data_IF_932240393764
#
_entry.id   IF_932240393764
#
_cell.length_a   1.000
_cell.length_b   1.000
_cell.length_c   1.000
_cell.angle_alpha   90.00
_cell.angle_beta   90.00
_cell.angle_gamma   90.00
#
_symmetry.space_group_name_H-M   'P 1'
#
loop_
_entity.id
_entity.type
_entity.pdbx_description
1 polymer ?
#
# COMPACT_ATOMS: atom_id res chain seq x y z
N UNK A 1 17.53 4.03 0.48
CA UNK A 1 15.71 3.36 0.57
C UNK A 1 15.42 2.82 -0.61
N UNK A 2 15.13 1.74 -0.55
CA UNK A 2 14.96 1.20 -2.01
C UNK A 2 13.54 1.83 -2.78
N UNK A 3 13.51 2.06 -3.96
CA UNK A 3 12.73 2.84 -4.42
C UNK A 3 11.29 1.83 -4.63
N UNK A 4 9.92 2.03 -4.03
CA UNK A 4 8.75 1.38 -4.74
C UNK A 4 8.11 1.66 -5.97
N UNK A 5 8.34 2.68 -6.87
CA UNK A 5 7.77 2.69 -8.31
C UNK A 5 8.50 3.76 -9.01
N UNK A 6 8.50 4.11 -10.04
CA UNK A 6 9.02 5.04 -10.92
C UNK A 6 7.59 4.97 -11.76
N UNK A 7 7.99 6.85 -11.77
CA UNK A 7 7.14 7.71 -12.50
C UNK A 7 7.33 7.84 -14.11
N UNK A 8 7.34 7.42 -15.13
CA UNK A 8 7.25 8.27 -16.44
C UNK A 8 6.84 9.72 -16.09
N UNK A 9 7.44 10.50 -16.38
CA UNK A 9 6.90 12.12 -16.78
C UNK A 9 6.78 12.58 -18.52
N UNK A 10 5.66 12.42 -19.06
CA UNK A 10 4.88 12.46 -20.15
C UNK A 10 4.53 14.01 -21.12
N UNK A 11 5.04 14.80 -20.77
CA UNK A 11 4.83 16.17 -21.11
C UNK A 11 3.81 16.77 -22.10
N UNK A 12 2.69 16.99 -22.35
CA UNK A 12 1.82 16.90 -23.30
C UNK A 12 1.36 18.11 -24.42
N UNK A 13 2.02 18.32 -25.37
CA UNK A 13 1.67 19.94 -26.21
C UNK A 13 0.50 19.31 -27.41
N UNK A 14 0.28 20.31 -27.96
CA UNK A 14 -0.87 20.72 -29.47
C UNK A 14 0.17 20.79 -30.62
N UNK A 15 0.23 19.75 -31.46
CA UNK A 15 0.68 20.37 -33.08
C UNK A 15 0.38 21.65 -33.34
N UNK A 16 1.67 22.87 -33.67
CA UNK A 16 1.13 24.00 -34.25
C UNK A 16 0.64 24.94 -33.11
N UNK A 17 0.73 24.42 -31.99
CA UNK A 17 1.49 25.61 -30.74
C UNK A 17 2.38 26.41 -30.77
N UNK A 18 2.43 27.58 -29.56
CA UNK A 18 4.29 27.94 -29.26
C UNK A 18 4.58 27.38 -28.54
N UNK A 19 5.87 26.61 -28.90
CA UNK A 19 6.36 25.78 -28.36
C UNK A 19 7.44 26.60 -27.32
N UNK A 20 7.56 27.93 -27.38
CA UNK A 20 8.35 28.62 -26.62
C UNK A 20 7.33 28.53 -24.85
N UNK A 21 6.26 29.06 -25.18
CA UNK A 21 4.92 28.50 -23.93
C UNK A 21 5.16 27.52 -23.21
N UNK A 22 5.19 26.99 -23.92
CA UNK A 22 5.27 24.84 -23.64
C UNK A 22 6.66 24.44 -23.36
N UNK A 23 7.60 24.84 -23.58
CA UNK A 23 8.65 24.43 -22.68
C UNK A 23 8.99 25.06 -21.21
N UNK A 24 8.57 26.18 -20.93
CA UNK A 24 8.26 27.06 -20.44
C UNK A 24 7.58 26.15 -18.61
N UNK A 25 6.08 25.80 -19.44
CA UNK A 25 5.18 24.52 -18.91
C UNK A 25 6.30 23.51 -18.27
N UNK A 26 6.56 22.64 -19.41
CA UNK A 26 7.46 21.51 -19.10
C UNK A 26 8.52 21.63 -17.81
N UNK A 27 9.13 22.72 -17.62
CA UNK A 27 10.20 23.16 -17.11
C UNK A 27 9.55 23.29 -15.76
N UNK A 28 8.33 23.96 -15.55
CA UNK A 28 7.98 24.73 -14.26
C UNK A 28 6.92 23.03 -13.59
N UNK A 29 7.03 22.51 -14.52
CA UNK A 29 6.44 21.13 -13.89
C UNK A 29 7.30 19.95 -13.42
N UNK A 30 8.75 19.83 -14.49
CA UNK A 30 9.65 19.54 -14.10
C UNK A 30 10.16 19.74 -12.47
N UNK A 31 10.43 20.87 -12.38
CA UNK A 31 10.87 21.70 -10.79
C UNK A 31 10.30 20.93 -10.10
N UNK A 32 9.00 21.03 -10.39
CA UNK A 32 7.73 21.15 -8.82
C UNK A 32 7.88 19.57 -9.07
N UNK A 33 7.45 18.69 -9.50
CA UNK A 33 7.99 17.35 -9.40
C UNK A 33 9.32 16.83 -8.64
N UNK A 34 10.15 17.72 -8.75
CA UNK A 34 11.38 17.03 -8.11
C UNK A 34 11.34 17.66 -6.83
N UNK A 35 10.81 18.65 -6.26
CA UNK A 35 10.51 18.81 -5.24
C UNK A 35 9.86 18.27 -4.37
N UNK A 36 8.75 17.91 -4.88
CA UNK A 36 7.24 17.33 -4.15
C UNK A 36 7.82 15.72 -4.35
N UNK A 37 8.33 14.97 -4.81
CA UNK A 37 8.67 13.61 -5.47
C UNK A 37 9.24 12.82 -4.17
N UNK A 38 8.31 11.76 -3.34
CA UNK A 38 8.61 11.50 -2.26
C UNK A 38 10.49 10.65 -2.21
N UNK A 39 10.87 10.25 -1.46
CA UNK A 39 12.26 9.42 -1.34
C UNK A 39 12.13 7.93 -1.69
N UNK A 40 10.78 7.75 -1.88
CA UNK A 40 10.90 6.17 -2.22
C UNK A 40 10.36 6.27 -3.40
N UNK A 41 10.21 6.87 -4.71
CA UNK A 41 9.77 7.41 -5.85
C UNK A 41 10.63 7.52 -6.35
N UNK A 42 11.14 7.22 -7.82
CA UNK A 42 11.71 7.43 -8.95
C UNK A 42 10.81 8.40 -10.07
N UNK A 43 11.66 8.74 -10.46
CA UNK A 43 10.95 9.19 -12.23
C UNK A 43 12.18 9.51 -13.28
N UNK A 44 11.20 9.62 -14.28
CA UNK A 44 12.26 9.76 -15.68
C UNK A 44 11.42 10.18 -16.78
N UNK A 45 11.88 11.05 -17.45
CA UNK A 45 11.36 12.04 -18.64
C UNK A 45 11.68 11.70 -19.74
N UNK A 46 11.29 12.86 -20.82
CA UNK A 46 11.86 12.88 -22.17
C UNK A 46 13.01 13.56 -22.71
N UNK A 47 13.48 14.10 -21.44
CA UNK A 47 14.85 14.46 -22.10
C UNK A 47 15.87 13.40 -23.13
N UNK A 48 16.47 14.19 -24.29
CA UNK A 48 17.23 13.13 -24.54
C UNK A 48 16.81 12.01 -25.38
N UNK A 49 15.09 12.15 -25.62
CA UNK A 49 14.25 11.56 -25.95
C UNK A 49 13.90 11.84 -27.30
N UNK A 50 13.30 13.16 -27.07
CA UNK A 50 12.79 14.25 -27.89
C UNK A 50 13.46 15.25 -27.79
N UNK A 51 13.18 15.87 -29.32
CA UNK A 51 14.13 17.39 -29.09
C UNK A 51 13.76 18.11 -28.15
N UNK A 52 12.51 18.24 -27.66
CA UNK A 52 11.92 19.36 -26.64
C UNK A 52 11.49 18.66 -25.30
N UNK A 53 11.82 16.91 -25.46
CA UNK A 53 11.23 16.38 -24.33
C UNK A 53 9.86 16.80 -24.04
N UNK A 54 8.94 16.76 -25.06
CA UNK A 54 7.48 17.15 -24.93
C UNK A 54 6.51 16.21 -26.31
N UNK A 55 5.76 15.25 -26.04
CA UNK A 55 5.66 14.45 -26.93
C UNK A 55 4.04 15.15 -27.15
N UNK A 56 3.76 15.65 -29.20
CA UNK A 56 2.96 15.86 -29.41
C UNK A 56 2.47 15.81 -30.84
N UNK A 57 3.29 14.34 -31.46
CA UNK A 57 3.34 14.20 -32.80
C UNK A 57 3.02 12.16 -32.56
N UNK A 58 1.99 11.45 -33.91
CA UNK A 58 2.03 10.41 -33.47
C UNK A 58 3.29 9.24 -33.47
N UNK A 59 4.70 9.86 -34.48
CA UNK A 59 5.62 9.20 -34.93
C UNK A 59 6.57 9.20 -34.00
N UNK A 60 6.52 9.98 -32.74
CA UNK A 60 7.01 9.81 -32.04
C UNK A 60 7.00 9.10 -31.13
N UNK A 61 5.53 8.48 -30.79
CA UNK A 61 5.16 7.80 -29.98
C UNK A 61 5.54 6.32 -29.61
N UNK A 62 6.78 5.71 -30.84
CA UNK A 62 7.56 4.18 -30.39
C UNK A 62 8.61 4.45 -29.83
N UNK A 63 9.08 5.83 -29.92
CA UNK A 63 10.56 6.06 -28.88
C UNK A 63 9.82 6.40 -27.50
N UNK A 64 8.95 6.87 -27.63
CA UNK A 64 8.70 7.56 -25.84
C UNK A 64 8.16 5.99 -25.19
N UNK A 65 7.77 5.04 -26.19
CA UNK A 65 6.87 3.99 -25.35
C UNK A 65 8.36 3.16 -24.93
N UNK A 66 9.88 2.88 -25.75
CA UNK A 66 10.28 2.33 -25.79
C UNK A 66 11.33 2.58 -24.54
N UNK A 67 12.08 3.87 -24.72
CA UNK A 67 12.33 4.66 -23.59
C UNK A 67 11.23 4.54 -22.07
N UNK A 68 10.02 4.34 -22.05
CA UNK A 68 9.58 3.75 -20.75
C UNK A 68 9.63 2.45 -20.64
N UNK A 69 9.72 1.51 -21.31
CA UNK A 69 10.04 0.43 -20.99
C UNK A 69 11.68 0.39 -20.84
N UNK A 70 12.49 0.91 -21.38
CA UNK A 70 13.68 0.54 -21.33
C UNK A 70 13.84 1.45 -19.76
N UNK A 71 13.07 2.46 -19.43
CA UNK A 71 13.93 2.61 -17.85
C UNK A 71 12.99 1.92 -16.77
N UNK A 72 12.07 0.76 -17.19
CA UNK A 72 10.78 0.53 -16.52
C UNK A 72 9.82 1.18 -15.55
N UNK A 73 9.32 2.60 -16.07
CA UNK A 73 8.42 3.06 -15.55
C UNK A 73 6.96 1.94 -15.37
N UNK A 74 6.69 2.32 -14.05
CA UNK A 74 5.56 1.29 -13.43
C UNK A 74 4.62 2.23 -13.73
N UNK A 75 4.20 3.69 -13.80
CA UNK A 75 3.01 4.74 -14.15
C UNK A 75 3.41 5.75 -15.12
N UNK A 76 2.52 6.62 -15.56
CA UNK A 76 2.75 7.35 -16.34
C UNK A 76 2.21 8.63 -16.14
N UNK A 77 2.73 9.55 -15.80
CA UNK A 77 2.12 11.17 -15.89
C UNK A 77 2.35 11.93 -17.07
N UNK A 78 0.98 12.50 -17.44
CA UNK A 78 0.75 13.20 -18.84
C UNK A 78 0.26 14.58 -18.32
N UNK A 79 1.48 15.12 -17.75
CA UNK A 79 0.88 16.69 -17.90
C UNK A 79 0.88 17.83 -19.14
N UNK A 80 -0.41 18.69 -19.23
CA UNK A 80 -0.81 19.18 -20.19
C UNK A 80 -0.29 20.72 -20.06
N UNK A 81 1.11 20.57 -21.13
CA UNK A 81 1.34 22.06 -21.21
C UNK A 81 1.03 23.76 -22.31
N UNK A 82 -0.25 22.64 -22.50
CA UNK A 82 -1.75 23.11 -23.65
C UNK A 82 -2.66 22.50 -23.78
N UNK A 83 -3.47 22.75 -24.52
CA UNK A 83 -4.39 21.78 -25.01
C UNK A 83 -4.03 20.92 -25.55
N UNK A 84 -2.88 20.20 -25.62
CA UNK A 84 -2.46 18.93 -25.62
C UNK A 84 -2.88 18.17 -26.87
N UNK A 85 -2.44 16.85 -27.04
CA UNK A 85 -2.75 16.24 -28.00
C UNK A 85 -3.66 15.13 -27.31
N UNK A 86 -4.88 14.47 -28.05
CA UNK A 86 -5.87 13.41 -27.18
C UNK A 86 -4.99 12.39 -27.82
N UNK A 87 -4.88 12.55 -29.15
CA UNK A 87 -4.68 11.05 -30.11
C UNK A 87 -3.27 10.67 -29.27
N UNK A 88 -2.51 10.92 -29.05
CA UNK A 88 -1.10 10.33 -28.42
C UNK A 88 -1.04 10.26 -27.09
N UNK A 89 -2.10 11.09 -26.44
CA UNK A 89 -2.20 10.43 -24.80
C UNK A 89 -3.21 9.06 -24.95
N UNK A 90 -4.19 8.78 -25.75
CA UNK A 90 -4.73 7.64 -25.83
C UNK A 90 -4.24 6.75 -26.38
N UNK A 91 -2.88 6.84 -27.44
CA UNK A 91 -2.69 5.66 -28.09
C UNK A 91 -1.52 5.48 -27.11
N UNK A 92 -0.87 6.35 -26.66
CA UNK A 92 0.66 5.72 -25.51
C UNK A 92 -0.48 5.18 -24.15
N UNK A 93 -1.28 5.36 -23.67
CA UNK A 93 -1.74 4.93 -22.94
C UNK A 93 -2.37 3.44 -23.08
N UNK A 94 -3.36 3.39 -24.28
CA UNK A 94 -3.12 1.78 -24.99
C UNK A 94 -1.93 1.07 -24.94
N UNK A 95 -0.94 1.99 -25.66
CA UNK A 95 0.43 0.86 -25.74
C UNK A 95 0.95 0.33 -24.27
N UNK A 96 1.12 1.13 -22.97
CA UNK A 96 1.93 1.29 -22.53
C UNK A 96 0.93 0.13 -21.18
N UNK A 97 -0.69 0.15 -21.04
CA UNK A 97 -0.92 -0.33 -20.46
C UNK A 97 -0.82 -0.19 -18.68
N UNK A 98 0.18 1.13 -18.01
CA UNK A 98 0.07 1.20 -17.28
C UNK A 98 -1.10 2.36 -16.48
N UNK A 99 -1.06 2.51 -15.08
CA UNK A 99 -1.57 3.41 -14.27
C UNK A 99 -1.08 5.43 -14.94
N UNK A 100 -2.24 5.75 -15.34
CA UNK A 100 -2.17 6.90 -16.05
C UNK A 100 -2.94 7.93 -15.68
N UNK A 101 -2.06 9.14 -15.26
CA UNK A 101 -2.43 10.24 -14.44
C UNK A 101 -2.64 11.63 -15.62
N UNK A 102 -3.57 12.09 -15.01
CA UNK A 102 -4.06 13.16 -16.63
C UNK A 102 -4.21 14.72 -15.30
N UNK A 103 -3.55 15.46 -16.00
CA UNK A 103 -3.62 16.31 -14.99
C UNK A 103 -3.47 18.07 -15.92
N UNK A 104 -4.13 19.09 -16.46
CA UNK A 104 -3.30 20.51 -16.72
C UNK A 104 -3.49 21.17 -15.83
N UNK A 105 -2.39 22.41 -15.97
CA UNK A 105 -2.16 24.20 -15.02
C UNK A 105 -3.16 24.69 -15.08
N UNK A 106 -3.96 25.28 -14.62
CA UNK A 106 -4.66 26.17 -14.73
C UNK A 106 -4.13 27.59 -15.19
N UNK A 107 -5.17 27.57 -16.16
CA UNK A 107 -4.83 28.88 -17.44
C UNK A 107 -5.00 30.51 -16.35
N UNK A 108 -4.34 31.41 -16.59
CA UNK A 108 -4.68 32.57 -16.68
C UNK A 108 -6.10 32.95 -16.76
N UNK A 109 -6.00 34.21 -16.42
CA UNK A 109 -7.48 35.00 -17.30
C UNK A 109 -7.39 35.51 -18.20
N UNK A 110 -8.34 35.17 -19.34
CA UNK A 110 -8.59 35.08 -20.83
C UNK A 110 -7.98 36.98 -21.15
N UNK A 111 -6.87 37.12 -21.87
CA UNK A 111 -6.94 37.94 -22.85
C UNK A 111 -7.49 38.35 -23.64
N UNK A 112 -8.12 39.33 -24.40
CA UNK A 112 -9.26 39.68 -25.49
C UNK A 112 -8.10 39.92 -26.62
N UNK A 113 -8.37 38.57 -27.52
CA UNK A 113 -7.44 39.02 -28.61
C UNK A 113 -6.31 38.07 -29.24
N UNK A 114 -6.22 37.31 -27.74
CA UNK A 114 -5.14 36.25 -27.72
C UNK A 114 -5.65 34.58 -27.47
N UNK A 115 -5.30 34.06 -27.57
CA UNK A 115 -5.79 32.35 -27.28
C UNK A 115 -4.67 31.91 -25.75
N UNK A 116 -5.32 31.63 -24.83
CA UNK A 116 -5.02 31.14 -23.77
C UNK A 116 -4.27 29.29 -23.94
N UNK A 117 -3.61 28.73 -23.57
CA UNK A 117 -2.74 27.41 -23.05
C UNK A 117 -4.02 26.58 -22.99
N UNK A 118 -5.63 27.05 -22.73
CA UNK A 118 -6.81 25.78 -23.01
C UNK A 118 -7.01 24.69 -22.54
N UNK A 119 -5.36 24.28 -21.22
CA UNK A 119 -5.34 23.09 -20.90
C UNK A 119 -6.46 22.44 -20.27
N UNK A 120 -7.66 22.71 -19.14
CA UNK A 120 -8.70 22.16 -18.80
C UNK A 120 -9.30 21.60 -20.52
N UNK A 121 -9.90 22.20 -21.06
CA UNK A 121 -10.01 21.81 -22.47
C UNK A 121 -10.06 20.77 -23.03
N UNK A 122 -8.58 21.03 -23.27
CA UNK A 122 -7.35 19.48 -24.05
C UNK A 122 -7.73 18.36 -22.76
N UNK A 123 -7.79 19.09 -21.53
CA UNK A 123 -7.76 17.47 -20.59
C UNK A 123 -9.20 16.98 -20.57
N UNK A 124 -10.11 17.49 -20.76
CA UNK A 124 -11.66 17.06 -21.00
C UNK A 124 -11.44 15.84 -22.45
N UNK A 125 -10.75 16.78 -23.18
CA UNK A 125 -10.61 15.73 -24.63
C UNK A 125 -9.67 14.59 -24.66
N UNK A 126 -8.33 14.79 -23.99
CA UNK A 126 -7.68 13.53 -23.69
C UNK A 126 -8.22 12.74 -23.16
N UNK A 127 -9.20 12.64 -21.76
CA UNK A 127 -9.71 11.84 -20.83
C UNK A 127 -10.76 11.32 -21.70
N UNK A 128 -11.87 12.04 -22.60
CA UNK A 128 -12.37 11.22 -23.32
C UNK A 128 -11.95 10.21 -24.57
N UNK A 129 -10.22 10.75 -25.11
CA UNK A 129 -10.10 9.30 -25.81
C UNK A 129 -9.51 8.56 -24.77
N UNK A 130 -8.36 8.81 -23.67
CA UNK A 130 -8.61 7.32 -22.62
C UNK A 130 -10.00 6.56 -22.98
N UNK A 131 -11.02 6.90 -22.44
CA UNK A 131 -12.39 6.72 -22.69
C UNK A 131 -12.61 5.55 -23.72
N UNK A 132 -11.88 6.03 -24.64
CA UNK A 132 -12.43 5.46 -26.03
C UNK A 132 -11.49 4.04 -26.31
N UNK A 133 -10.68 4.16 -26.12
CA UNK A 133 -9.31 2.72 -26.05
C UNK A 133 -9.26 1.70 -25.07
N UNK A 134 -10.37 2.56 -23.91
CA UNK A 134 -10.90 1.60 -22.05
C UNK A 134 -9.56 1.48 -21.36
N UNK A 135 -8.95 2.58 -21.71
CA UNK A 135 -7.61 2.69 -21.18
C UNK A 135 -8.26 3.68 -19.48
N UNK A 136 -7.72 2.85 -18.14
CA UNK A 136 -8.22 3.54 -17.02
C UNK A 136 -7.20 4.50 -16.57
N UNK A 137 -7.65 5.66 -16.22
CA UNK A 137 -6.93 6.74 -15.56
C UNK A 137 -7.39 7.36 -14.56
N UNK A 138 -6.67 8.15 -13.54
CA UNK A 138 -6.52 9.04 -12.52
C UNK A 138 -6.55 10.30 -12.93
N UNK A 139 -6.96 11.53 -12.31
CA UNK A 139 -7.36 12.64 -12.58
C UNK A 139 -6.88 13.52 -11.39
N UNK A 140 -6.21 14.79 -11.40
CA UNK A 140 -6.01 15.62 -10.73
C UNK A 140 -7.14 17.11 -11.08
N UNK A 141 -7.91 17.86 -10.59
CA UNK A 141 -8.63 19.05 -11.37
C UNK A 141 -7.84 20.03 -11.95
N UNK A 142 -7.99 20.31 -12.58
CA UNK A 142 -7.46 21.52 -13.35
C UNK A 142 -7.00 22.56 -12.20
N UNK A 143 -5.90 22.80 -12.11
CA UNK A 143 -5.52 23.85 -10.93
C UNK A 143 -4.03 23.84 -10.84
N UNK A 144 -3.52 25.34 -10.25
CA UNK A 144 -2.08 26.03 -10.42
C UNK A 144 -1.12 24.21 -9.44
N UNK A 145 -0.16 24.57 -10.32
CA UNK A 145 1.06 23.26 -10.19
C UNK A 145 1.56 23.68 -8.70
N UNK A 146 1.66 24.45 -8.11
CA UNK A 146 2.32 25.22 -6.73
C UNK A 146 0.68 24.69 -5.87
N UNK A 147 -0.18 24.74 -5.83
CA UNK A 147 -1.54 24.47 -4.68
C UNK A 147 -1.36 22.65 -3.97
N UNK A 148 -2.04 23.05 -2.73
CA UNK A 148 -2.10 21.92 -2.43
C UNK A 148 -2.89 20.51 -2.81
N UNK A 149 -3.29 20.97 -3.71
CA UNK A 149 -4.42 19.96 -4.67
C UNK A 149 -3.11 19.31 -5.62
N UNK A 150 -2.43 19.63 -6.30
CA UNK A 150 -2.05 19.67 -7.34
C UNK A 150 -0.56 18.37 -6.81
N UNK A 151 -0.19 18.89 -5.45
CA UNK A 151 1.17 18.59 -4.73
C UNK A 151 0.38 16.99 -4.16
N UNK A 152 -0.57 17.01 -3.52
CA UNK A 152 -1.10 15.79 -2.86
C UNK A 152 -1.39 14.96 -3.74
N UNK A 153 -2.25 15.53 -5.26
CA UNK A 153 -2.58 14.79 -6.38
C UNK A 153 -1.62 14.01 -6.51
N UNK A 154 -0.32 14.27 -7.35
CA UNK A 154 0.59 13.43 -7.58
C UNK A 154 1.24 13.01 -6.70
N UNK A 155 1.24 12.90 -5.59
CA UNK A 155 1.82 11.70 -4.50
C UNK A 155 1.02 10.56 -4.11
N UNK A 156 -0.47 11.00 -4.03
CA UNK A 156 -1.57 9.79 -3.95
C UNK A 156 -1.35 9.30 -5.61
N UNK A 157 -1.25 9.73 -6.55
CA UNK A 157 -0.73 8.99 -7.43
C UNK A 157 0.10 8.09 -7.28
N UNK A 158 1.65 8.71 -6.78
CA UNK A 158 2.63 7.73 -6.81
C UNK A 158 2.15 6.50 -5.75
N UNK A 159 1.53 6.59 -5.01
CA UNK A 159 0.99 5.83 -4.00
C UNK A 159 0.05 4.87 -4.46
N UNK A 160 -0.77 5.34 -5.53
CA UNK A 160 -1.72 4.40 -6.30
C UNK A 160 -0.92 3.27 -7.39
N UNK A 161 0.21 4.27 -7.83
CA UNK A 161 1.26 3.35 -8.69
C UNK A 161 2.08 2.21 -7.84
N UNK A 162 2.26 2.34 -6.82
CA UNK A 162 2.91 1.32 -5.94
C UNK A 162 2.16 0.26 -5.72
N UNK A 163 1.12 0.67 -5.45
CA UNK A 163 -0.27 -0.18 -5.03
C UNK A 163 -0.43 -1.28 -6.40
N UNK A 164 -0.55 -0.86 -7.19
CA UNK A 164 -0.83 -1.44 -8.55
C UNK A 164 0.07 -2.20 -8.97
N UNK A 165 1.55 -1.71 -8.81
CA UNK A 165 3.03 -2.56 -8.65
C UNK A 165 2.95 -3.66 -8.19
N UNK A 166 2.59 -3.53 -6.45
CA UNK A 166 2.85 -4.46 -5.62
C UNK A 166 1.58 -5.62 -5.55
N UNK A 167 0.35 -4.83 -6.28
CA UNK A 167 -1.09 -5.84 -6.67
C UNK A 167 -0.78 -6.88 -7.58
N UNK A 168 0.11 -6.56 -8.81
CA UNK A 168 0.84 -7.28 -9.41
C UNK A 168 1.99 -8.43 -9.32
N UNK A 169 2.02 -9.84 -9.03
CA UNK A 169 2.99 -10.72 -9.51
C UNK A 169 4.16 -10.12 -7.40
N UNK A 170 3.11 -10.45 -6.64
CA UNK A 170 3.39 -10.30 -5.75
C UNK A 170 4.05 -11.65 -4.81
N UNK A 171 4.34 -12.14 -4.16
CA UNK A 171 4.71 -13.29 -3.28
C UNK A 171 4.34 -13.55 -1.73
N UNK A 172 3.93 -14.20 -1.44
CA UNK A 172 3.23 -14.20 0.46
C UNK A 172 4.28 -15.49 0.33
N UNK A 173 4.74 -15.37 1.88
CA UNK A 173 5.20 -16.40 1.98
C UNK A 173 4.24 -16.97 3.09
N UNK A 174 3.86 -18.23 3.50
CA UNK A 174 2.98 -18.99 4.32
C UNK A 174 3.70 -19.99 4.94
N UNK A 175 3.69 -19.31 6.12
CA UNK A 175 4.56 -20.29 7.13
C UNK A 175 3.39 -21.06 8.09
N UNK A 176 3.61 -22.05 8.13
CA UNK A 176 2.57 -23.58 8.38
C UNK A 176 1.54 -23.73 7.70
N UNK A 177 0.54 -23.72 8.01
CA UNK A 177 -0.61 -24.17 7.60
C UNK A 177 -2.16 -23.34 8.22
N UNK A 178 -3.47 -23.46 7.46
CA UNK A 178 -4.40 -22.63 7.83
C UNK A 178 -4.85 -23.52 8.81
N UNK A 179 -4.89 -23.00 10.49
CA UNK A 179 -5.35 -23.29 11.35
C UNK A 179 -6.36 -24.18 11.16
N UNK A 180 -7.33 -25.23 11.62
CA UNK A 180 -8.36 -26.48 11.23
C UNK A 180 -9.23 -25.78 11.16
N UNK A 181 -9.81 -25.24 12.14
CA UNK A 181 -11.40 -24.52 12.74
C UNK A 181 -11.44 -22.79 11.67
N UNK A 182 -10.51 -22.60 11.05
CA UNK A 182 -10.72 -21.45 10.29
C UNK A 182 -10.67 -21.65 8.58
N UNK A 183 -11.95 -21.93 8.92
CA UNK A 183 -12.68 -21.77 7.22
C UNK A 183 -12.83 -20.28 6.44
N UNK A 184 -13.25 -19.71 7.37
CA UNK A 184 -13.15 -17.87 6.83
C UNK A 184 -12.02 -17.36 6.34
N UNK A 185 -10.46 -18.16 6.60
CA UNK A 185 -9.18 -18.02 5.68
C UNK A 185 -9.17 -18.35 4.35
N UNK A 186 -9.95 -19.11 4.14
CA UNK A 186 -10.05 -20.01 2.82
C UNK A 186 -9.38 -19.14 1.70
N UNK A 187 -8.71 -19.23 1.15
CA UNK A 187 -7.81 -18.36 -0.37
C UNK A 187 -7.75 -19.48 -1.92
N UNK A 188 -7.98 -19.03 -2.71
CA UNK A 188 -7.88 -20.25 -3.75
C UNK A 188 -6.95 -19.77 -4.37
N UNK A 189 -5.53 -20.36 -4.13
CA UNK A 189 -4.21 -20.03 -4.61
C UNK A 189 -4.09 -19.97 -6.05
N UNK A 190 -4.93 -20.98 -6.97
CA UNK A 190 -5.11 -21.14 -8.31
C UNK A 190 -5.86 -19.52 -9.04
N UNK A 191 -6.52 -19.25 -8.49
CA UNK A 191 -7.02 -17.85 -9.24
C UNK A 191 -6.03 -16.51 -8.50
N UNK A 192 -5.55 -16.70 -7.57
CA UNK A 192 -4.83 -15.34 -7.02
C UNK A 192 -3.64 -15.21 -8.36
N UNK A 193 -2.92 -17.03 -8.58
CA UNK A 193 -1.98 -16.55 -9.66
C UNK A 193 -2.20 -16.52 -10.83
N UNK A 194 -3.48 -16.68 -11.29
CA UNK A 194 -4.06 -16.55 -12.66
C UNK A 194 -4.67 -15.43 -12.71
N UNK A 195 -5.05 -14.49 -12.07
CA UNK A 195 -6.06 -13.08 -12.10
C UNK A 195 -4.51 -11.87 -11.76
N UNK A 196 -3.89 -12.29 -11.02
CA UNK A 196 -2.93 -11.33 -10.65
C UNK A 196 -1.44 -11.75 -10.12
N UNK A 197 -0.96 -13.03 -10.81
CA UNK A 197 0.21 -13.63 -10.71
C UNK A 197 0.48 -13.64 -9.51
N UNK A 198 0.42 -13.73 -8.66
CA UNK A 198 0.27 -13.58 -6.77
C UNK A 198 0.72 -15.39 -6.75
N UNK A 199 1.95 -15.53 -6.41
CA UNK A 199 2.55 -16.53 -5.57
C UNK A 199 2.81 -17.05 -4.20
N UNK A 200 2.08 -17.96 -3.80
CA UNK A 200 1.96 -18.48 -2.34
C UNK A 200 3.33 -19.52 -2.17
N UNK A 201 4.15 -19.15 -1.66
CA UNK A 201 5.48 -19.86 -1.15
C UNK A 201 5.54 -20.61 0.22
N UNK A 202 5.22 -21.63 0.23
CA UNK A 202 4.98 -22.69 1.26
C UNK A 202 6.81 -22.68 2.13
N UNK A 203 6.30 -22.57 3.66
CA UNK A 203 7.45 -22.49 4.44
C UNK A 203 6.48 -23.34 5.55
N UNK A 204 7.04 -25.23 5.62
CA UNK A 204 6.72 -25.95 6.09
C UNK A 204 7.01 -26.00 7.95
N UNK A 205 6.52 -26.05 8.96
CA UNK A 205 6.60 -26.15 10.49
C UNK A 205 7.83 -27.10 10.37
N UNK A 206 8.20 -28.03 10.06
CA UNK A 206 9.60 -29.07 10.09
C UNK A 206 10.49 -27.63 9.90
N UNK A 207 10.55 -27.59 8.68
CA UNK A 207 11.53 -26.76 7.65
C UNK A 207 11.95 -25.26 8.95
N UNK A 208 11.03 -24.80 9.73
CA UNK A 208 11.27 -23.48 10.19
C UNK A 208 11.90 -24.07 11.49
N UNK A 209 11.08 -24.87 12.29
CA UNK A 209 11.65 -25.26 13.35
C UNK A 209 13.10 -25.92 12.88
N UNK A 210 13.87 -26.37 12.18
CA UNK A 210 15.41 -27.27 12.01
C UNK A 210 15.92 -25.75 11.92
N UNK A 211 15.28 -24.58 11.26
CA UNK A 211 15.77 -23.81 10.97
C UNK A 211 16.16 -22.46 12.33
N UNK A 212 14.83 -22.47 13.12
CA UNK A 212 15.61 -21.83 14.06
C UNK A 212 16.46 -22.60 15.16
N UNK A 213 16.24 -23.99 15.05
CA UNK A 213 17.61 -24.52 15.97
C UNK A 213 18.96 -24.37 15.26
N UNK A 214 18.91 -24.32 14.13
CA UNK A 214 20.55 -24.17 13.37
C UNK A 214 20.91 -22.46 13.87
N UNK A 215 19.79 -21.57 13.54
CA UNK A 215 20.25 -19.93 14.29
C UNK A 215 20.19 -20.26 15.56
N UNK A 216 20.00 -20.53 16.61
CA UNK A 216 19.99 -20.89 18.10
C UNK A 216 21.50 -21.31 18.30
N UNK A 217 21.99 -22.44 17.33
CA UNK A 217 23.42 -22.86 17.71
C UNK A 217 24.70 -22.67 16.56
N UNK A 218 24.36 -21.74 15.24
CA UNK A 218 24.87 -21.27 14.64
C UNK A 218 25.51 -19.43 14.51
N UNK A 219 24.10 -18.85 14.77
CA UNK A 219 24.10 -17.79 15.03
C UNK A 219 23.90 -16.80 16.54
N UNK A 220 24.21 -17.38 17.42
CA UNK A 220 23.83 -16.91 18.66
C UNK A 220 24.05 -15.78 19.09
N UNK A 221 25.16 -15.09 18.77
CA UNK A 221 25.56 -13.68 19.13
C UNK A 221 24.86 -12.88 18.17
N UNK A 222 23.89 -13.06 16.97
CA UNK A 222 23.02 -12.11 16.64
C UNK A 222 21.64 -12.43 17.06
N UNK A 223 21.51 -13.73 17.50
CA UNK A 223 20.13 -13.69 18.30
C UNK A 223 20.16 -12.56 19.81
N UNK A 224 21.87 -12.90 20.98
CA UNK A 224 21.64 -12.04 21.82
C UNK A 224 21.38 -10.09 21.24
N UNK A 225 22.42 -10.07 20.17
CA UNK A 225 21.95 -8.81 19.74
C UNK A 225 20.61 -8.24 19.35
N UNK A 226 19.92 -8.96 18.99
CA UNK A 226 18.42 -9.06 19.06
C UNK A 226 17.61 -8.83 20.32
N UNK A 227 18.12 -9.80 21.28
CA UNK A 227 17.14 -9.51 22.54
C UNK A 227 17.69 -8.45 22.83
N UNK A 228 18.59 -7.80 23.13
CA UNK A 228 18.99 -6.58 23.77
C UNK A 228 18.57 -5.76 23.16
N UNK A 229 18.66 -5.44 21.67
CA UNK A 229 18.04 -4.46 21.38
C UNK A 229 16.52 -3.99 20.98
N UNK A 230 16.40 -5.26 21.26
CA UNK A 230 14.44 -5.62 21.89
C UNK A 230 14.01 -4.79 23.05
N UNK A 231 14.76 -5.54 23.79
CA UNK A 231 14.51 -5.26 25.66
C UNK A 231 14.94 -3.39 25.86
N UNK A 232 15.39 -3.12 25.07
CA UNK A 232 15.87 -1.39 24.68
C UNK A 232 14.64 -0.58 24.55
N UNK A 233 13.49 -1.02 23.97
CA UNK A 233 12.48 -0.36 23.01
C UNK A 233 11.38 -1.54 24.02
N UNK A 234 11.27 -2.35 24.58
CA UNK A 234 9.59 -2.79 25.38
C UNK A 234 10.27 -3.49 26.87
N UNK A 235 9.31 -3.58 27.41
CA UNK A 235 9.65 -4.40 28.92
C UNK A 235 9.59 -5.53 28.06
N UNK A 236 10.10 -6.40 28.64
CA UNK A 236 10.51 -7.94 28.84
C UNK A 236 10.92 -8.60 29.59
N UNK A 237 10.24 -8.21 30.64
CA UNK A 237 11.45 -8.55 32.56
C UNK A 237 9.91 -9.66 33.10
N UNK A 238 9.14 -10.01 32.09
CA UNK A 238 8.00 -11.17 32.66
C UNK A 238 8.69 -12.16 31.58
N UNK A 239 9.17 -12.21 30.30
CA UNK A 239 9.32 -13.09 29.27
C UNK A 239 10.96 -13.77 29.84
N UNK A 240 10.60 -15.18 29.82
CA UNK A 240 11.96 -15.91 29.85
C UNK A 240 13.01 -15.63 29.10
N UNK A 241 14.21 -15.66 29.25
CA UNK A 241 15.03 -15.69 28.52
C UNK A 241 15.18 -16.69 27.22
N UNK A 242 15.38 -17.45 27.72
CA UNK A 242 14.90 -18.47 26.34
C UNK A 242 13.86 -18.53 25.29
N UNK A 243 12.41 -17.89 25.82
CA UNK A 243 11.75 -17.31 25.23
C UNK A 243 11.58 -15.92 24.20
N UNK A 244 12.68 -15.00 24.59
CA UNK A 244 13.26 -13.87 24.26
C UNK A 244 13.79 -14.66 22.91
N UNK A 245 15.49 -15.48 23.18
CA UNK A 245 16.14 -15.89 21.93
C UNK A 245 15.19 -16.92 20.67
N UNK A 246 14.11 -17.50 21.30
CA UNK A 246 13.49 -18.62 20.41
C UNK A 246 12.63 -17.32 19.75
N UNK A 247 12.12 -16.38 19.55
CA UNK A 247 11.25 -14.99 18.86
C UNK A 247 12.24 -14.33 18.61
N UNK A 248 13.79 -14.53 18.58
CA UNK A 248 14.51 -14.02 17.49
C UNK A 248 14.85 -14.45 16.85
N UNK A 249 15.25 -16.43 17.14
CA UNK A 249 15.26 -16.98 15.80
C UNK A 249 14.30 -17.29 15.01
N UNK A 250 12.92 -17.24 15.45
CA UNK A 250 12.23 -17.17 15.11
C UNK A 250 12.16 -15.97 13.39
N UNK A 251 12.27 -14.90 14.50
CA UNK A 251 12.23 -13.77 13.68
C UNK A 251 13.26 -13.92 12.66
N UNK A 252 14.37 -14.51 12.57
CA UNK A 252 15.37 -14.37 11.67
C UNK A 252 15.08 -15.01 10.98
N UNK A 253 15.19 -17.38 11.33
CA UNK A 253 14.14 -17.69 10.21
C UNK A 253 13.69 -17.20 9.17
N UNK A 254 12.53 -16.53 9.20
CA UNK A 254 11.18 -15.71 8.71
C UNK A 254 12.11 -14.83 7.47
N UNK A 255 12.85 -14.18 8.58
CA UNK A 255 13.60 -12.36 7.87
C UNK A 255 14.26 -13.75 6.50
N UNK A 256 15.34 -14.66 6.82
CA UNK A 256 16.22 -15.37 5.59
C UNK A 256 15.37 -16.40 4.48
N UNK A 257 14.55 -16.15 5.05
CA UNK A 257 13.31 -17.14 3.97
C UNK A 257 12.20 -16.05 3.29
N UNK A 258 12.11 -14.84 3.79
CA UNK A 258 11.50 -14.10 2.86
C UNK A 258 12.59 -13.65 1.70
N UNK A 259 14.05 -12.85 2.65
CA UNK A 259 14.52 -12.39 1.87
C UNK A 259 14.98 -13.41 0.13
N UNK A 260 15.59 -14.96 0.84
CA UNK A 260 15.77 -16.21 -0.17
C UNK A 260 14.29 -16.38 -1.50
N UNK A 261 13.46 -16.22 -0.70
CA UNK A 261 11.71 -16.12 -1.69
C UNK A 261 11.59 -15.02 -2.38
N UNK A 262 12.17 -13.77 -2.09
CA UNK A 262 10.95 -12.33 -2.15
C UNK A 262 10.51 -12.13 -2.21
N UNK A 263 9.92 -12.88 -1.16
CA UNK A 263 8.36 -12.42 -0.59
C UNK A 263 8.03 -11.08 0.04
N UNK A 264 6.47 -10.28 -0.46
CA UNK A 264 6.52 -9.16 -0.14
C UNK A 264 5.82 -8.86 0.98
N UNK A 265 5.07 -10.21 1.72
CA UNK A 265 4.36 -10.14 2.59
C UNK A 265 4.90 -12.06 3.32
N UNK A 266 4.27 -12.03 4.55
CA UNK A 266 3.99 -13.30 5.84
C UNK A 266 2.69 -13.61 6.16
N UNK A 267 2.36 -15.04 6.27
CA UNK A 267 0.99 -14.99 6.25
C UNK A 267 1.44 -16.48 7.94
N UNK A 268 1.33 -16.24 9.06
CA UNK A 268 1.74 -17.11 9.64
C UNK A 268 0.86 -18.04 10.42
N UNK A 269 0.71 -18.93 10.60
CA UNK A 269 0.38 -20.31 11.73
C UNK A 269 1.01 -20.00 13.05
N UNK A 270 0.24 -19.24 13.92
CA UNK A 270 0.51 -18.66 15.07
C UNK A 270 0.48 -20.05 16.17
N UNK A 271 -0.64 -19.96 17.00
CA UNK A 271 -1.52 -20.39 17.92
C UNK A 271 -0.97 -22.10 17.93
N UNK A 272 -1.36 -22.36 16.21
CA UNK A 272 -1.81 -24.11 16.54
C UNK A 272 -0.38 -24.28 16.00
N UNK A 273 0.65 -24.01 15.51
CA UNK A 273 1.96 -24.28 15.34
C UNK A 273 3.07 -24.12 16.30
N UNK A 274 3.39 -22.64 16.72
CA UNK A 274 4.20 -21.79 17.31
C UNK A 274 4.43 -22.48 18.49
N UNK A 275 3.10 -22.29 19.60
CA UNK A 275 3.35 -22.75 20.64
C UNK A 275 3.50 -24.03 20.74
N UNK A 276 2.87 -24.81 20.04
CA UNK A 276 3.44 -26.55 20.45
C UNK A 276 4.74 -27.17 19.52
N UNK A 277 5.24 -26.45 18.75
CA UNK A 277 6.26 -26.45 18.36
C UNK A 277 7.63 -26.14 18.85
N UNK A 278 7.51 -24.58 18.66
CA UNK A 278 8.30 -23.38 19.90
C UNK A 278 8.55 -23.38 20.58
N UNK A 279 7.20 -23.46 21.52
CA UNK A 279 7.27 -22.95 22.73
C UNK A 279 6.73 -21.61 23.38
N UNK A 280 6.35 -21.21 21.74
CA UNK A 280 6.26 -19.63 22.65
C UNK A 280 5.31 -19.09 21.76
N UNK A 281 4.64 -18.04 21.44
CA UNK A 281 4.12 -17.44 21.02
C UNK A 281 4.45 -16.72 19.85
N UNK A 282 3.77 -16.52 18.22
CA UNK A 282 4.82 -15.80 17.71
C UNK A 282 3.82 -14.34 17.46
N UNK A 283 3.11 -14.05 17.99
CA UNK A 283 2.38 -12.86 18.16
C UNK A 283 3.22 -11.69 18.15
N UNK A 284 4.11 -11.49 19.12
CA UNK A 284 5.38 -10.05 18.87
C UNK A 284 5.95 -10.42 17.77
N UNK A 285 6.66 -11.93 17.39
CA UNK A 285 7.38 -11.52 16.33
C UNK A 285 7.30 -11.13 15.13
N UNK A 286 5.41 -11.34 14.73
CA UNK A 286 4.72 -10.42 13.73
C UNK A 286 5.29 -8.45 13.71
N UNK A 287 5.26 -8.37 14.77
CA UNK A 287 5.22 -6.85 15.15
C UNK A 287 6.60 -7.07 14.72
N UNK A 288 7.46 -6.87 15.25
CA UNK A 288 9.09 -7.09 15.16
C UNK A 288 9.30 -7.16 13.35
N UNK A 289 8.40 -8.26 12.66
CA UNK A 289 8.58 -7.91 11.50
C UNK A 289 7.91 -6.84 10.33
N UNK A 290 6.90 -6.48 10.92
CA UNK A 290 5.88 -5.57 10.45
C UNK A 290 7.09 -3.82 10.85
N UNK A 291 7.64 -3.76 12.20
CA UNK A 291 8.56 -2.60 12.32
C UNK A 291 9.77 -2.86 11.32
N UNK A 292 10.20 -4.09 10.86
CA UNK A 292 11.28 -4.24 9.57
C UNK A 292 10.81 -3.73 8.06
N UNK A 293 9.58 -4.09 8.15
CA UNK A 293 8.74 -3.15 7.03
C UNK A 293 8.37 -4.42 6.23
N UNK A 294 8.03 -5.73 6.90
CA UNK A 294 7.46 -6.83 6.42
C UNK A 294 6.43 -7.43 6.85
N UNK A 295 5.05 -6.61 6.23
CA UNK A 295 4.19 -7.10 6.66
C UNK A 295 3.05 -8.45 6.63
N UNK A 296 2.17 -8.48 7.77
CA UNK A 296 2.47 -9.85 8.17
C UNK A 296 0.53 -10.14 8.47
N UNK A 297 0.48 -10.90 8.66
CA UNK A 297 -1.01 -11.91 8.86
C UNK A 297 -0.59 -13.20 9.79
N UNK A 298 -1.73 -13.14 10.93
CA UNK A 298 -1.84 -14.08 11.77
C UNK A 298 -2.69 -14.98 11.06
N UNK A 299 -2.45 -16.20 11.54
CA UNK A 299 -3.53 -17.55 11.35
C UNK A 299 -3.08 -17.98 9.62
N UNK A 300 -2.20 -17.50 9.33
CA UNK A 300 -2.18 -18.04 8.22
C UNK A 300 -3.12 -17.64 7.36
N UNK A 301 -3.56 -16.42 7.66
CA UNK A 301 -4.73 -15.47 6.74
C UNK A 301 -3.72 -14.89 5.48
N UNK A 302 -3.49 -15.72 4.02
CA UNK A 302 -2.88 -15.10 3.15
C UNK A 302 -3.76 -14.13 2.29
N UNK A 303 -4.92 -13.91 2.46
CA UNK A 303 -5.48 -12.64 1.86
C UNK A 303 -5.31 -10.98 2.98
N UNK A 304 -5.20 -11.63 4.42
CA UNK A 304 -4.80 -10.61 5.16
C UNK A 304 -3.49 -10.21 4.57
N UNK A 305 -2.81 -11.05 4.86
CA UNK A 305 -0.99 -10.72 4.38
C UNK A 305 -1.29 -9.96 2.70
N UNK A 306 -1.90 -10.02 1.90
CA UNK A 306 -2.08 -9.46 0.78
C UNK A 306 -2.92 -8.15 0.96
N UNK A 307 -3.91 -8.14 2.19
CA UNK A 307 -4.11 -6.53 2.42
C UNK A 307 -3.22 -5.83 2.73
N UNK A 308 -2.09 -6.44 3.96
CA UNK A 308 -1.21 -5.78 4.16
C UNK A 308 -0.02 -5.29 3.33
N UNK A 309 0.46 -5.88 2.65
CA UNK A 309 1.13 -5.46 1.74
C UNK A 309 0.74 -4.18 0.36
N UNK A 310 -0.68 -4.75 0.26
CA UNK A 310 -1.25 -3.16 -0.29
C UNK A 310 -1.33 -2.03 0.08
N UNK A 311 -1.91 -2.21 1.86
CA UNK A 311 -2.07 -1.19 2.54
C UNK A 311 -0.43 -0.59 2.63
N UNK A 312 0.51 -1.34 3.09
CA UNK A 312 2.10 -0.47 2.70
C UNK A 312 2.62 0.15 1.51
N UNK A 313 2.00 -0.62 0.10
CA UNK A 313 2.58 -0.05 -0.88
C UNK A 313 1.73 1.78 -0.93
N UNK A 314 0.18 1.97 -0.62
CA UNK A 314 -0.80 2.97 -0.34
C UNK A 314 0.39 3.76 0.75
N UNK A 315 1.10 3.72 2.03
CA UNK A 315 1.66 4.28 2.55
C UNK A 315 3.56 4.53 2.00
N UNK A 316 3.90 3.87 0.71
CA UNK A 316 4.84 4.14 -0.21
C UNK A 316 6.02 3.40 1.05
N UNK A 317 5.71 2.88 1.94
CA UNK A 317 6.66 1.77 2.51
C UNK A 317 6.92 2.99 3.95
N UNK A 318 6.17 4.19 4.09
CA UNK A 318 6.39 5.17 5.47
C UNK A 318 5.60 4.24 6.75
N UNK A 319 5.13 3.88 6.46
CA UNK A 319 3.84 3.28 8.18
C UNK A 319 4.11 1.59 8.02
N UNK A 320 4.18 1.62 9.15
CA UNK A 320 4.49 0.35 9.79
C UNK A 320 3.03 -0.43 9.41
N UNK A 321 2.47 -1.77 9.35
CA UNK A 321 1.22 -2.01 9.32
C UNK A 321 0.82 -3.26 10.44
N UNK A 322 -0.06 -3.08 11.11
CA UNK A 322 -0.96 -3.48 11.80
C UNK A 322 -1.72 -4.55 11.63
N UNK A 323 -1.67 -5.74 12.32
CA UNK A 323 -2.78 -6.89 11.59
C UNK A 323 -4.14 -7.00 12.91
N UNK A 324 -5.23 -7.02 12.47
CA UNK A 324 -6.45 -6.90 14.30
C UNK A 324 -7.33 -7.60 13.70
N UNK A 325 -8.08 -7.84 14.61
CA UNK A 325 -9.62 -8.55 14.42
C UNK A 325 -10.28 -7.12 14.95
N UNK A 326 -11.54 -7.10 14.27
CA UNK A 326 -12.58 -6.57 14.53
C UNK A 326 -13.28 -6.65 16.17
N UNK A 327 -13.49 -6.32 17.02
CA UNK A 327 -13.48 -7.14 18.56
C UNK A 327 -14.89 -6.46 19.22
N UNK A 328 -14.72 -5.39 19.48
CA UNK A 328 -15.77 -4.91 20.34
C UNK A 328 -16.56 -3.46 19.98
N UNK A 329 -17.80 -3.17 19.68
CA UNK A 329 -17.92 -1.66 19.72
C UNK A 329 -18.38 -1.70 21.32
N UNK A 330 -17.89 -0.21 20.86
CA UNK A 330 -17.79 0.42 22.30
C UNK A 330 -19.43 0.80 23.06
N UNK A 331 -19.36 0.49 24.29
CA UNK A 331 -20.73 0.61 24.80
C UNK A 331 -21.17 1.98 25.36
N UNK A 332 -20.41 3.03 25.19
CA UNK A 332 -20.89 3.98 25.66
C UNK A 332 -20.30 5.46 23.94
N UNK A 333 -20.09 5.04 22.71
CA UNK A 333 -19.86 5.73 21.49
C UNK A 333 -20.14 4.42 20.44
N UNK A 334 -21.40 4.47 20.12
CA UNK A 334 -21.71 3.46 19.08
C UNK A 334 -20.98 3.48 17.74
N UNK A 335 -19.71 4.68 17.51
CA UNK A 335 -19.22 4.84 16.44
C UNK A 335 -17.95 4.53 16.59
N UNK A 336 -17.70 4.09 17.61
CA UNK A 336 -16.15 3.57 17.76
C UNK A 336 -15.91 1.90 18.42
N UNK A 337 -15.20 1.39 17.24
CA UNK A 337 -14.86 -0.08 17.44
C UNK A 337 -13.46 -0.21 17.58
N UNK A 338 -13.00 -1.61 18.87
CA UNK A 338 -11.99 -1.89 19.01
C UNK A 338 -11.03 -2.66 18.12
N UNK A 339 -10.48 -2.60 17.37
CA UNK A 339 -9.38 -3.08 16.49
C UNK A 339 -8.50 -3.83 17.34
N UNK A 340 -8.42 -4.83 18.14
CA UNK A 340 -7.23 -5.50 18.93
C UNK A 340 -6.72 -6.86 18.26
N UNK A 341 -5.44 -7.66 19.24
CA UNK A 341 -5.01 -8.68 18.60
C UNK A 341 -4.25 -8.97 19.46
N UNK A 342 -3.86 -10.72 20.08
CA UNK A 342 -3.49 -11.24 21.01
C UNK A 342 -1.76 -10.72 21.47
N UNK A 343 -1.32 -9.79 19.95
CA UNK A 343 -0.08 -9.12 20.23
C UNK A 343 0.68 -8.77 19.03
N UNK A 344 0.57 -8.68 18.00
CA UNK A 344 1.41 -9.04 16.73
C UNK A 344 1.59 -6.90 16.43
N UNK A 345 0.88 -6.68 16.85
CA UNK A 345 0.86 -5.10 16.50
C UNK A 345 2.81 -4.59 16.61
N UNK A 346 3.20 -3.48 15.79
CA UNK A 346 4.30 -2.72 15.88
C UNK A 346 4.48 -2.18 16.91
N UNK A 347 5.72 -2.57 17.83
CA UNK A 347 5.82 -1.58 18.66
C UNK A 347 6.64 -0.01 18.69
N UNK A 348 7.15 -0.08 17.24
CA UNK A 348 7.00 1.26 17.01
C UNK A 348 5.60 2.47 16.86
N UNK A 349 4.64 1.97 16.70
CA UNK A 349 2.98 2.33 16.90
C UNK A 349 2.36 2.46 18.39
N UNK A 350 3.01 2.30 19.44
CA UNK A 350 2.73 1.99 20.42
C UNK A 350 2.19 3.53 21.00
N UNK A 351 1.10 3.60 22.02
CA UNK A 351 0.94 5.00 22.27
C UNK A 351 2.42 5.39 23.38
N UNK A 352 2.45 7.10 22.84
CA UNK A 352 3.44 7.96 23.99
C UNK A 352 3.51 7.84 24.78
N UNK A 353 2.38 7.81 25.41
CA UNK A 353 2.49 7.52 27.34
C UNK A 353 2.15 6.09 27.38
N UNK A 354 2.22 5.10 26.77
CA UNK A 354 2.19 3.39 26.95
C UNK A 354 3.53 3.06 27.41
N UNK A 355 3.34 2.30 28.20
CA UNK A 355 4.69 1.28 28.44
C UNK A 355 4.34 -0.30 28.26
N UNK A 356 5.10 -0.18 26.54
CA UNK A 356 4.41 -1.53 25.38
C UNK A 356 5.71 -2.58 26.43
N UNK A 357 4.92 -3.83 27.04
CA UNK A 357 5.21 -5.29 27.68
C UNK A 357 5.19 -6.16 26.93
N UNK A 358 5.79 -7.12 27.07
CA UNK A 358 5.96 -8.58 26.71
C UNK A 358 5.27 -9.37 27.74
N UNK A 359 4.11 -10.19 27.48
CA UNK A 359 4.13 -11.22 28.43
C UNK A 359 5.05 -12.83 28.18
N UNK A 360 4.48 -13.39 29.37
CA UNK A 360 5.50 -14.53 29.36
C UNK A 360 5.92 -15.37 28.24
N UNK A 361 5.16 -15.74 27.56
CA UNK A 361 4.71 -16.57 26.19
C UNK A 361 5.07 -15.46 24.93
N UNK A 362 5.60 -14.26 24.81
CA UNK A 362 5.33 -13.62 23.98
C UNK A 362 4.31 -12.81 22.78
N UNK A 363 3.61 -12.41 23.93
CA UNK A 363 2.60 -11.58 23.54
C UNK A 363 2.68 -10.18 23.48
N UNK A 364 2.34 -9.14 22.82
CA UNK A 364 2.82 -7.51 23.43
C UNK A 364 1.18 -7.06 23.95
N UNK A 365 1.74 -6.01 24.67
CA UNK A 365 0.71 -5.71 25.97
C UNK A 365 0.93 -4.14 25.49
N UNK A 366 0.31 -3.52 24.76
CA UNK A 366 0.09 -1.82 24.59
C UNK A 366 -0.82 -1.79 23.71
N UNK A 367 -1.20 -0.41 23.66
CA UNK A 367 -2.05 0.31 22.80
C UNK A 367 -1.23 1.37 21.60
N UNK A 368 -1.83 1.68 20.86
CA UNK A 368 -1.52 2.37 19.72
C UNK A 368 -1.62 3.58 20.18
N UNK A 369 -1.17 4.59 19.15
CA UNK A 369 -0.92 6.07 19.37
C UNK A 369 -2.35 6.46 18.79
N UNK A 370 -2.70 7.87 18.82
CA UNK A 370 -4.25 8.12 17.92
C UNK A 370 -3.62 9.26 17.08
N UNK A 371 -4.41 9.19 16.74
CA UNK A 371 -4.18 9.66 14.48
C UNK A 371 -5.23 9.15 13.60
N UNK A 372 -5.26 10.08 12.32
CA UNK A 372 -6.18 9.38 11.29
C UNK A 372 -5.71 7.92 11.17
N UNK A 373 -6.83 6.94 10.37
CA UNK A 373 -6.48 5.77 10.91
C UNK A 373 -6.96 4.74 9.30
N UNK A 374 -6.49 4.12 8.49
CA UNK A 374 -6.93 3.42 7.41
C UNK A 374 -7.08 1.79 7.66
N UNK A 375 -8.58 0.79 7.54
CA UNK A 375 -8.24 -0.28 7.54
C UNK A 375 -8.27 -0.88 6.37
N UNK A 376 -7.93 -1.92 5.72
CA UNK A 376 -8.14 -2.35 4.37
C UNK A 376 -8.84 -4.09 4.39
N UNK A 377 -8.89 -4.58 3.43
CA UNK A 377 -9.27 -5.94 3.30
C UNK A 377 -9.67 -6.32 1.92
N UNK A 378 -8.68 -7.07 1.55
CA UNK A 378 -8.50 -7.74 0.15
C UNK A 378 -9.03 -9.27 0.34
N UNK A 379 -10.46 -9.18 -0.41
CA UNK A 379 -10.74 -10.60 -0.14
C UNK A 379 -11.43 -11.33 -1.08
N UNK A 380 -12.17 -12.29 -1.12
CA UNK A 380 -12.96 -12.81 -2.46
C UNK A 380 -13.85 -13.69 -2.08
N UNK A 381 -14.91 -13.77 -2.57
CA UNK A 381 -16.30 -14.66 -2.91
C UNK A 381 -16.58 -15.64 -4.43
N UNK A 382 -16.49 -16.86 -4.55
CA UNK A 382 -17.04 -17.32 -5.55
C UNK A 382 -16.00 -16.38 -6.69
N UNK A 383 -14.94 -16.54 -6.49
CA UNK A 383 -14.60 -15.59 -7.64
C UNK A 383 -14.02 -14.20 -7.54
N UNK A 384 -15.42 -13.29 -7.10
CA UNK A 384 -15.51 -12.14 -7.11
C UNK A 384 -14.43 -11.20 -6.14
N UNK A 385 -13.30 -10.51 -6.18
CA UNK A 385 -12.53 -10.02 -5.75
C UNK A 385 -12.71 -8.54 -5.65
N UNK A 386 -12.97 -8.17 -4.06
CA UNK A 386 -12.74 -6.67 -3.15
C UNK A 386 -11.87 -6.28 -2.58
N UNK A 387 -11.77 -5.20 -2.58
CA UNK A 387 -11.18 -4.43 -1.70
C UNK A 387 -11.51 -3.34 -1.02
N UNK A 388 -12.00 -3.77 0.34
CA UNK A 388 -12.39 -3.14 1.24
C UNK A 388 -11.40 -2.03 1.87
N UNK A 389 -12.10 -0.73 1.98
CA UNK A 389 -10.76 0.28 2.76
C UNK A 389 -12.02 1.37 3.87
N UNK A 390 -11.40 1.32 4.46
CA UNK A 390 -12.01 2.49 5.69
C UNK A 390 -11.08 3.96 6.35
N UNK A 391 -12.05 4.71 6.64
CA UNK A 391 -11.29 5.89 7.34
C UNK A 391 -11.65 6.15 8.74
N UNK A 392 -10.61 5.96 9.62
CA UNK A 392 -11.50 6.29 11.17
C UNK A 392 -10.29 7.25 11.68
N UNK A 393 -10.47 7.34 12.71
CA UNK A 393 -9.48 7.99 13.64
C UNK A 393 -9.52 7.54 14.70
N UNK A 394 -8.32 7.14 15.31
CA UNK A 394 -7.60 6.03 16.39
C UNK A 394 -7.99 6.97 17.59
N UNK A 395 -8.77 7.09 18.51
CA UNK A 395 -8.44 7.95 19.96
C UNK A 395 -8.55 6.71 20.93
N UNK A 396 -8.40 7.91 22.31
CA UNK A 396 -8.44 6.96 23.41
C UNK A 396 -9.66 5.95 24.05
N UNK A 397 -9.45 5.13 24.58
CA UNK A 397 -10.72 4.15 24.58
C UNK A 397 -10.58 3.30 26.14
N UNK A 398 -11.30 2.24 26.73
CA UNK A 398 -10.92 1.46 27.65
C UNK A 398 -9.64 0.16 27.49
N UNK A 399 -8.78 0.37 28.90
CA UNK A 399 -7.58 -0.55 28.40
C UNK A 399 -8.00 -1.85 28.24
N UNK A 400 -7.61 -2.80 27.19
CA UNK A 400 -7.40 -4.34 26.80
C UNK A 400 -5.83 -4.87 26.94
N UNK A 401 -6.25 -5.78 27.85
CA UNK A 401 -4.78 -6.86 27.31
C UNK A 401 -4.61 -7.33 25.77
N UNK A 402 -3.19 -7.12 25.46
CA UNK A 402 -3.15 -7.42 23.93
C UNK A 402 -2.63 -6.40 23.23
N UNK A 403 -2.60 -6.18 22.36
CA UNK A 403 -2.57 -5.13 21.35
C UNK A 403 -3.78 -4.95 20.76
N UNK A 404 -3.76 -3.25 20.91
CA UNK A 404 -5.05 -2.80 20.62
C UNK A 404 -5.09 -1.40 20.23
N UNK A 405 -5.89 -0.89 19.21
CA UNK A 405 -6.58 0.62 19.03
C UNK A 405 -8.30 0.65 19.46
N UNK A 406 -8.41 1.74 19.82
CA UNK A 406 -10.46 1.88 19.42
C UNK A 406 -10.29 3.06 18.03
N UNK A 407 -10.77 2.73 17.34
CA UNK A 407 -11.03 3.51 15.88
C UNK A 407 -12.34 3.90 16.01
N UNK A 408 -12.31 5.54 15.82
CA UNK A 408 -13.94 5.94 15.50
C UNK A 408 -13.92 6.26 14.08
N UNK A 409 -15.33 6.17 13.60
CA UNK A 409 -15.78 5.68 12.23
C UNK A 409 -17.03 7.08 11.96
N UNK A 410 -17.54 7.08 10.86
CA UNK A 410 -18.63 8.13 10.65
C UNK A 410 -19.60 7.52 11.09
N UNK A 411 -20.05 6.21 10.72
CA UNK A 411 -21.10 5.24 11.31
C UNK A 411 -21.17 3.64 10.53
N UNK A 412 -20.75 3.20 12.31
CA UNK A 412 -20.38 1.89 12.53
C UNK A 412 -21.48 0.97 11.52
N UNK A 413 -23.05 1.27 11.91
CA UNK A 413 -23.72 0.20 11.27
C UNK A 413 -23.66 0.04 10.44
N UNK A 414 -23.33 0.90 9.02
CA UNK A 414 -23.33 1.02 7.90
C UNK A 414 -22.06 0.16 7.42
N UNK A 415 -20.96 0.31 8.33
CA UNK A 415 -19.43 -0.71 8.16
C UNK A 415 -20.26 -1.99 8.50
N UNK A 416 -20.49 -1.87 9.32
CA UNK A 416 -20.90 -3.55 10.37
C UNK A 416 -22.00 -4.28 9.26
N UNK A 417 -22.89 -3.68 8.43
CA UNK A 417 -23.76 -4.30 7.44
C UNK A 417 -23.44 -4.52 6.22
N UNK A 418 -22.16 -3.99 5.76
CA UNK A 418 -21.29 -4.00 4.83
C UNK A 418 -20.35 -5.06 4.91
N UNK A 419 -19.71 -5.48 5.74
CA UNK A 419 -19.13 -6.13 6.69
C UNK A 419 -19.62 -7.67 6.30
N UNK A 420 -20.65 -7.44 7.30
CA UNK A 420 -21.67 -9.19 7.36
C UNK A 420 -22.35 -9.41 6.33
N UNK A 421 -22.39 -8.59 4.78
CA UNK A 421 -23.20 -9.02 3.95
C UNK A 421 -21.79 -8.80 2.80
N UNK A 422 -20.99 -8.66 2.74
CA UNK A 422 -19.54 -8.76 2.30
C UNK A 422 -19.29 -9.72 2.31
N UNK A 423 -18.29 -10.06 1.66
CA UNK A 423 -17.22 -11.55 1.16
C UNK A 423 -16.29 -11.71 2.28
N UNK A 424 -16.57 -10.30 3.87
CA UNK A 424 -15.30 -9.72 4.80
C UNK A 424 -15.16 -10.88 5.78
N UNK A 425 -13.97 -10.90 6.69
CA UNK A 425 -13.72 -11.52 7.90
C UNK A 425 -13.38 -10.56 8.67
N UNK A 426 -13.26 -10.91 10.36
CA UNK A 426 -13.00 -9.71 11.01
C UNK A 426 -11.80 -9.16 10.87
N UNK A 427 -10.34 -10.00 9.90
CA UNK A 427 -9.55 -9.63 10.07
C UNK A 427 -8.93 -8.37 9.31
N UNK A 428 -8.50 -6.95 9.59
CA UNK A 428 -8.27 -6.45 8.83
C UNK A 428 -6.60 -5.64 9.04
N UNK A 429 -6.35 -5.37 7.78
CA UNK A 429 -4.46 -4.69 8.19
C UNK A 429 -4.91 -3.48 8.08
N UNK A 430 -3.99 -2.80 9.26
CA UNK A 430 -4.42 -1.05 9.45
C UNK A 430 -3.25 -0.04 9.53
N UNK A 431 -3.32 1.04 9.15
CA UNK A 431 -1.89 1.55 8.70
C UNK A 431 -2.41 3.29 9.37
N UNK A 432 -1.59 3.87 9.93
CA UNK A 432 -2.10 5.40 10.07
C UNK A 432 -1.86 6.35 9.36
N UNK A 433 -2.69 7.19 8.75
CA UNK A 433 -2.87 8.15 7.69
C UNK A 433 -3.98 7.72 6.57
N UNK A 434 -4.22 8.28 5.70
CA UNK A 434 -5.67 8.09 4.74
C UNK A 434 -5.05 7.73 3.43
N UNK A 435 -5.58 6.98 3.29
CA UNK A 435 -4.89 5.71 2.05
C UNK A 435 -5.79 4.94 1.42
N UNK A 436 -7.65 5.21 1.80
CA UNK A 436 -9.03 4.50 1.67
C UNK A 436 -9.06 5.14 -0.39
N UNK A 437 -9.04 6.57 -0.29
CA UNK A 437 -8.73 6.38 -1.72
C UNK A 437 -7.69 6.49 -2.40
N UNK A 438 -6.80 6.05 -1.88
CA UNK A 438 -5.99 5.50 -3.11
C UNK A 438 -5.82 4.06 -3.43
N UNK A 439 -6.36 3.17 -2.48
CA UNK A 439 -6.28 1.64 -2.35
C UNK A 439 -8.11 1.73 -3.14
N UNK A 440 -9.45 2.06 -3.20
CA UNK A 440 -9.84 2.99 -4.19
C UNK A 440 -9.65 3.09 -5.46
N UNK A 441 -8.97 3.85 -5.72
CA UNK A 441 -8.47 4.71 -7.40
C UNK A 441 -7.52 3.26 -7.60
N UNK A 442 -6.33 2.74 -6.64
CA UNK A 442 -5.92 1.70 -7.50
C UNK A 442 -6.49 0.24 -8.56
N UNK A 443 -8.15 -0.24 -7.40
CA UNK A 443 -8.41 -1.11 -8.17
C UNK A 443 -8.96 -0.61 -9.44
N UNK A 444 -9.33 0.49 -10.31
CA UNK A 444 -8.82 0.73 -11.69
C UNK A 444 -8.14 -0.43 -12.56
N UNK A 445 -7.16 -0.42 -12.12
CA UNK A 445 -5.50 -0.98 -12.58
C UNK A 445 -5.58 -2.45 -12.50
N UNK A 446 -5.99 -2.72 -10.94
CA UNK A 446 -5.73 -4.54 -10.37
C UNK A 446 -6.84 -5.36 -11.02
N UNK A 447 -7.03 -5.39 -12.59
CA UNK A 447 -8.30 -6.33 -12.91
C UNK A 447 -9.45 -6.63 -12.33
N UNK A 448 -9.64 -7.82 -12.00
CA UNK A 448 -11.10 -7.82 -11.30
C UNK A 448 -11.20 -7.39 -10.47
N UNK A 449 -10.34 -6.95 -9.36
CA UNK A 449 -10.52 -5.98 -8.58
C UNK A 449 -11.77 -5.27 -7.99
N UNK A 450 -12.62 -5.49 -7.48
CA UNK A 450 -14.07 -4.08 -6.98
C UNK A 450 -13.20 -3.17 -5.85
N UNK A 451 -13.45 -1.48 -5.90
CA UNK A 451 -13.37 -1.13 -5.03
C UNK A 451 -14.74 -0.92 -4.15
N UNK A 452 -14.52 -1.51 -2.57
CA UNK A 452 -15.51 -1.06 -1.64
C UNK A 452 -14.84 0.09 -0.97
N UNK A 453 -15.06 1.04 -0.78
CA UNK A 453 -14.89 1.86 0.27
C UNK A 453 -16.33 1.95 1.22
N UNK A 454 -15.67 1.41 2.29
CA UNK A 454 -16.29 1.83 3.74
C UNK A 454 -17.36 3.46 3.57
N UNK A 455 -16.70 4.28 3.40
CA UNK A 455 -17.65 5.45 2.95
C UNK A 455 -17.28 6.06 1.51
N UNK A 456 -17.93 6.95 1.22
CA UNK A 456 -17.73 7.42 -0.67
C UNK A 456 -16.05 8.20 -0.74
N UNK A 457 -15.35 7.87 -1.52
CA UNK A 457 -14.38 8.40 -1.42
C UNK A 457 -14.09 9.30 -3.31
N UNK A 458 -13.39 10.49 -2.68
CA UNK A 458 -13.68 11.33 -4.28
C UNK A 458 -13.01 10.36 -5.45
N UNK A 459 -13.36 10.99 -7.05
CA UNK A 459 -12.79 9.86 -8.02
C UNK A 459 -11.54 11.36 -8.60
N UNK A 460 -11.44 11.92 -7.90
CA UNK A 460 -10.62 12.90 -8.19
C UNK A 460 -9.43 13.15 -7.40
N UNK A 461 -8.04 12.53 -7.47
CA UNK A 461 -6.87 12.85 -6.33
C UNK A 461 -6.75 14.05 -6.01
N UNK A 462 -6.26 14.14 -4.67
CA UNK A 462 -5.67 15.33 -3.91
C UNK A 462 -6.54 15.96 -3.44
N UNK A 463 -7.85 15.72 -3.09
CA UNK A 463 -8.73 15.79 -2.33
C UNK A 463 -8.92 15.22 -0.81
#
# INVERSE_FOLDING_TARGET
MEKFVKIGIVPIKRGGTDMVSALEQKQLFLDKIKEILPETVDSCDLEGVLPEGILYAADQLDAVAEHLRAEKADAIFMPHCDFGCEEVVGRLGAMMKLPVLIWGNRDPLPVPGTRDRDTQCGTLASTKCLQRYRVPFSYIINSDVNCEMFKKGFVDFCAVAAVVKKGRGMRILQVGSRPQPFLSVICNEDELLRNFGIEITPYSSAILTRDVQRILEKRADEVEAGVKAYAEKVDVSLMPIETQRTQQAIKLAILDKVAASKSDGVAVECWSMLGPVCGVAGCQVLGMLSDLGVPCACETDVLGAISAVLLQAATLGREPIFFADITVRNANDDNTELLWHCGPFPVSLAHPNAKPSIAPMGQGQFELHNGDVTICRFDALEGNYTLMSGQGKAVDGPAKGGTYVWVKVSDWEKWEEKIVFGPYIHHVAGAFGSYSQILSEACKYLGPVQPDPMDPVSRVLGK
#
